data_IF_829145362824
#
_entry.id   IF_829145362824
#
_cell.length_a   1.000
_cell.length_b   1.000
_cell.length_c   1.000
_cell.angle_alpha   90.00
_cell.angle_beta   90.00
_cell.angle_gamma   90.00
#
_symmetry.space_group_name_H-M   'P 1'
#
loop_
_entity.id
_entity.type
_entity.pdbx_description
1 polymer ?
#
# COMPACT_ATOMS: atom_id res chain seq x y z
N UNK A 1 -10.02 -15.50 11.93
CA UNK A 1 -9.15 -15.20 12.76
C UNK A 1 -8.84 -13.88 12.87
N UNK A 2 -8.61 -12.85 12.34
CA UNK A 2 -8.47 -11.97 13.20
C UNK A 2 -9.53 -11.03 14.27
N UNK A 3 -10.46 -11.60 13.57
CA UNK A 3 -11.86 -10.76 14.36
C UNK A 3 -11.99 -12.20 15.57
N UNK A 4 -11.74 -13.27 15.55
CA UNK A 4 -11.90 -14.12 16.51
C UNK A 4 -10.51 -13.82 17.58
N UNK A 5 -9.50 -13.69 17.02
CA UNK A 5 -7.86 -13.21 18.27
C UNK A 5 -8.33 -12.02 18.57
N UNK A 6 -9.68 -10.89 18.58
CA UNK A 6 -9.41 -9.92 19.32
C UNK A 6 -10.72 -9.95 20.23
N UNK A 7 -11.86 -11.15 19.90
CA UNK A 7 -12.31 -11.04 20.70
C UNK A 7 -12.22 -11.90 21.72
N UNK A 8 -10.82 -13.12 21.82
CA UNK A 8 -10.38 -14.09 23.29
C UNK A 8 -9.78 -12.49 24.19
N UNK A 9 -8.78 -11.83 23.04
CA UNK A 9 -7.86 -10.67 23.95
C UNK A 9 -8.30 -9.55 24.39
N UNK A 10 -9.56 -8.91 24.23
CA UNK A 10 -9.64 -7.83 23.57
C UNK A 10 -9.97 -6.91 25.23
N UNK A 11 -10.38 -7.82 26.30
CA UNK A 11 -10.98 -7.34 27.48
C UNK A 11 -9.62 -7.16 28.24
N UNK A 12 -8.22 -8.08 27.46
CA UNK A 12 -7.34 -7.78 28.43
C UNK A 12 -6.33 -6.58 27.74
N UNK A 13 -6.64 -5.98 26.66
CA UNK A 13 -5.89 -4.52 25.84
C UNK A 13 -6.38 -3.30 26.24
N UNK A 14 -4.88 -2.59 26.49
CA UNK A 14 -5.28 -0.94 26.46
C UNK A 14 -5.93 -0.50 25.22
N UNK A 15 -6.29 0.63 25.14
CA UNK A 15 -6.99 1.59 24.20
C UNK A 15 -5.99 1.76 22.97
N UNK A 16 -4.71 1.63 23.31
CA UNK A 16 -3.90 1.93 22.00
C UNK A 16 -3.31 0.78 21.04
N UNK A 17 -3.40 -0.35 22.13
CA UNK A 17 -3.61 -1.91 21.76
C UNK A 17 -4.57 -1.96 20.57
N UNK A 18 -5.82 -2.11 21.13
CA UNK A 18 -6.92 -1.92 20.26
C UNK A 18 -7.33 -0.88 19.37
N UNK A 19 -6.87 -0.01 19.21
CA UNK A 19 -6.54 0.87 18.23
C UNK A 19 -5.86 0.50 17.04
N UNK A 20 -4.43 -0.03 17.57
CA UNK A 20 -3.49 -0.55 16.41
C UNK A 20 -3.18 -2.33 16.63
N UNK A 21 -4.83 -2.88 16.48
CA UNK A 21 -4.93 -4.22 16.97
C UNK A 21 -4.42 -5.34 15.44
N UNK A 22 -4.37 -4.57 14.01
CA UNK A 22 -3.89 -5.04 13.19
C UNK A 22 -1.90 -5.24 13.29
N UNK A 23 -1.01 -4.28 13.83
CA UNK A 23 -0.30 -4.51 14.42
C UNK A 23 0.36 -5.62 15.18
N UNK A 24 -0.64 -5.06 16.24
CA UNK A 24 -0.45 -6.30 17.59
C UNK A 24 -0.56 -7.46 17.40
N UNK A 25 -1.53 -7.97 16.01
CA UNK A 25 -2.10 -9.40 15.48
C UNK A 25 -0.57 -9.77 14.95
N UNK A 26 0.18 -8.88 14.10
CA UNK A 26 1.08 -9.21 13.69
C UNK A 26 2.62 -9.36 14.27
N UNK A 27 2.63 -8.30 15.71
CA UNK A 27 3.54 -8.56 16.34
C UNK A 27 3.33 -10.16 17.03
N UNK A 28 2.38 -10.35 17.46
CA UNK A 28 1.85 -12.14 18.07
C UNK A 28 1.94 -13.04 17.33
N UNK A 29 2.28 -13.09 15.43
CA UNK A 29 2.30 -14.06 14.99
C UNK A 29 1.06 -14.25 13.91
N UNK A 30 0.35 -13.52 14.01
CA UNK A 30 -0.83 -13.85 12.95
C UNK A 30 -0.80 -13.07 11.61
N UNK A 31 -0.91 -13.75 10.62
CA UNK A 31 -1.09 -13.23 9.23
C UNK A 31 -1.96 -12.19 9.13
N UNK A 32 -1.81 -11.04 8.58
CA UNK A 32 -2.28 -9.86 8.72
C UNK A 32 -1.83 -9.37 7.05
N UNK A 33 -2.57 -8.06 6.47
CA UNK A 33 -2.20 -7.41 5.65
C UNK A 33 -0.99 -6.49 5.58
N UNK A 34 -0.27 -6.61 6.55
CA UNK A 34 1.02 -5.45 6.89
C UNK A 34 2.58 -6.21 6.02
N UNK A 35 3.21 -5.95 5.29
CA UNK A 35 4.25 -5.95 5.13
C UNK A 35 5.48 -5.36 6.05
N UNK A 36 6.77 -6.10 6.61
CA UNK A 36 7.32 -5.85 7.20
C UNK A 36 8.91 -4.75 5.89
N UNK A 37 8.43 -3.80 6.58
CA UNK A 37 9.81 -2.79 6.14
C UNK A 37 10.84 -2.22 6.77
N UNK A 38 11.52 -1.68 6.21
CA UNK A 38 12.62 -1.09 7.07
C UNK A 38 13.14 0.47 6.17
N UNK A 39 13.14 1.48 7.40
CA UNK A 39 14.22 2.49 7.22
C UNK A 39 15.25 2.92 7.00
N UNK A 40 16.23 1.31 7.40
CA UNK A 40 17.33 1.10 7.31
C UNK A 40 18.00 0.36 6.76
N UNK A 41 18.91 0.89 5.73
CA UNK A 41 20.04 -0.20 4.54
C UNK A 41 20.36 -0.95 4.86
N UNK A 42 21.08 -1.23 6.34
CA UNK A 42 21.97 -2.17 6.96
C UNK A 42 20.89 -3.35 7.39
N UNK A 43 19.83 -3.00 7.98
CA UNK A 43 18.87 -3.95 8.63
C UNK A 43 18.15 -4.53 7.26
N UNK A 44 17.63 -4.18 6.14
CA UNK A 44 17.34 -4.62 5.33
C UNK A 44 18.80 -5.42 4.31
N UNK A 45 19.95 -5.36 4.03
CA UNK A 45 20.45 -5.63 3.77
C UNK A 45 20.64 -7.15 4.71
N UNK A 46 20.82 -7.13 6.41
CA UNK A 46 20.66 -8.25 6.80
C UNK A 46 19.65 -9.31 6.77
N UNK A 47 18.54 -8.84 6.97
CA UNK A 47 17.46 -9.75 6.26
C UNK A 47 17.71 -10.57 5.20
N UNK A 48 17.94 -9.23 4.36
CA UNK A 48 18.18 -10.49 2.37
C UNK A 48 19.18 -11.69 2.78
N UNK A 49 19.93 -11.33 3.89
CA UNK A 49 21.13 -12.47 3.83
C UNK A 49 21.38 -13.44 4.89
N UNK A 50 20.26 -13.11 5.98
CA UNK A 50 20.40 -13.80 7.16
C UNK A 50 20.22 -15.20 6.76
N UNK A 51 19.29 -15.83 6.63
CA UNK A 51 19.29 -16.97 6.18
C UNK A 51 18.77 -17.43 4.68
N UNK A 52 18.28 -19.03 4.12
CA UNK A 52 17.91 -19.15 3.72
C UNK A 52 19.32 -18.59 2.13
N UNK A 53 20.63 -19.53 2.38
CA UNK A 53 21.57 -18.95 1.58
C UNK A 53 21.11 -19.49 0.26
N UNK A 54 20.57 -20.25 0.08
CA UNK A 54 20.46 -21.18 -1.43
C UNK A 54 19.40 -20.83 -2.27
N UNK A 55 18.80 -19.14 -1.52
CA UNK A 55 17.97 -18.76 -2.57
C UNK A 55 18.24 -17.24 -2.89
N UNK A 56 18.42 -16.57 -3.68
CA UNK A 56 18.72 -15.17 -4.26
C UNK A 56 18.44 -14.02 -3.36
N UNK A 57 19.01 -13.36 -2.63
CA UNK A 57 18.76 -12.34 -1.59
C UNK A 57 18.18 -11.19 -2.20
N UNK A 58 17.54 -10.08 -2.21
CA UNK A 58 17.23 -9.02 -2.86
C UNK A 58 16.81 -8.14 -1.52
N UNK A 59 16.97 -6.61 -2.19
CA UNK A 59 16.58 -5.55 -1.64
C UNK A 59 15.94 -4.56 -2.38
N UNK A 60 14.18 -4.58 -1.97
CA UNK A 60 13.30 -3.80 -2.42
C UNK A 60 13.56 -2.84 -1.83
N UNK A 61 13.62 -1.33 -2.60
CA UNK A 61 13.70 0.17 -2.40
C UNK A 61 11.99 1.28 -3.35
N UNK A 62 11.72 1.36 -2.10
CA UNK A 62 10.21 2.28 -2.86
C UNK A 62 10.86 3.74 -2.00
N UNK A 63 10.49 4.57 -2.79
CA UNK A 63 10.75 5.99 -2.90
C UNK A 63 9.42 6.62 -1.58
N UNK A 64 9.66 7.47 -0.47
CA UNK A 64 8.60 7.83 0.31
C UNK A 64 7.49 8.86 0.06
N UNK A 65 7.84 9.10 -1.48
CA UNK A 65 6.70 10.29 -1.79
C UNK A 65 5.72 9.61 -2.64
N UNK A 66 6.31 7.72 -3.07
CA UNK A 66 5.19 6.94 -3.40
C UNK A 66 3.87 6.35 -2.38
N UNK A 67 3.63 6.87 -1.02
CA UNK A 67 3.04 6.29 -0.14
C UNK A 67 1.98 7.42 0.28
N UNK A 68 1.11 6.80 0.84
CA UNK A 68 0.04 7.59 1.46
C UNK A 68 0.11 7.23 3.08
N UNK A 69 0.39 7.97 4.06
CA UNK A 69 0.41 7.83 5.40
C UNK A 69 -0.39 7.46 6.16
N UNK A 70 -0.78 6.47 6.83
CA UNK A 70 -1.70 6.29 7.56
C UNK A 70 -0.95 5.91 9.30
N UNK A 71 -2.15 6.00 10.13
CA UNK A 71 -1.68 5.36 11.54
C UNK A 71 -3.39 4.70 11.75
N UNK A 72 -2.75 4.99 12.91
CA UNK A 72 -4.77 4.37 13.84
C UNK A 72 -6.23 4.19 13.00
N UNK A 73 -5.73 5.26 11.59
CA UNK A 73 -7.48 5.11 10.93
C UNK A 73 -7.25 4.21 10.39
N UNK A 74 -6.14 3.45 9.65
CA UNK A 74 -6.32 2.25 8.79
C UNK A 74 -6.30 0.80 9.82
N UNK A 75 -6.34 0.81 11.18
CA UNK A 75 -6.24 -0.20 11.82
C UNK A 75 -7.19 -0.58 12.85
N UNK A 76 -6.89 -1.53 13.88
CA UNK A 76 -7.65 -1.69 14.90
C UNK A 76 -9.44 -2.66 14.07
N UNK A 77 -10.23 -2.44 14.68
CA UNK A 77 -12.00 -2.23 14.03
C UNK A 77 -12.39 -1.33 13.14
N UNK A 78 -11.75 -0.41 12.86
CA UNK A 78 -12.22 0.67 12.35
C UNK A 78 -12.76 0.54 10.72
N UNK A 79 -11.49 0.14 10.66
CA UNK A 79 -11.54 -0.67 8.99
C UNK A 79 -11.10 -2.23 8.98
N UNK A 80 -12.23 -2.53 8.47
CA UNK A 80 -11.99 -4.39 8.24
C UNK A 80 -11.19 -4.34 7.06
N UNK A 81 -12.01 -4.42 5.43
CA UNK A 81 -11.16 -3.95 4.04
C UNK A 81 -11.04 -2.58 3.67
N UNK A 82 -9.87 -1.94 3.77
CA UNK A 82 -9.65 -0.75 2.74
C UNK A 82 -10.65 -0.10 1.70
N UNK A 83 -10.37 -1.38 0.67
CA UNK A 83 -11.46 -0.91 -0.47
C UNK A 83 -12.66 -1.23 -0.42
N UNK A 84 -13.47 -2.93 0.03
CA UNK A 84 -14.49 -2.87 0.37
C UNK A 84 -15.38 -1.55 1.01
N UNK A 85 -14.46 -1.00 2.48
CA UNK A 85 -14.99 0.44 3.41
C UNK A 85 -15.16 1.35 2.58
N UNK A 86 -14.03 1.12 1.42
CA UNK A 86 -13.86 2.76 0.36
C UNK A 86 -15.60 2.70 0.14
N UNK A 87 -16.06 1.41 -0.97
CA UNK A 87 -17.41 1.25 -1.44
C UNK A 87 -18.32 1.67 -0.69
N UNK A 88 -18.32 0.54 0.42
CA UNK A 88 -19.54 1.11 1.77
C UNK A 88 -19.91 1.58 2.27
N UNK A 89 -18.33 2.30 3.25
CA UNK A 89 -18.96 2.96 3.80
C UNK A 89 -18.17 5.03 3.74
N UNK A 90 -18.99 5.88 3.94
CA UNK A 90 -19.13 7.35 3.96
C UNK A 90 -17.58 7.82 4.74
N UNK A 91 -17.63 7.20 6.10
CA UNK A 91 -16.63 7.83 6.42
C UNK A 91 -14.96 7.27 6.01
N UNK A 92 -14.88 6.35 5.68
CA UNK A 92 -13.85 5.57 4.60
C UNK A 92 -13.42 6.70 3.72
N UNK A 93 -14.75 6.95 3.09
CA UNK A 93 -14.68 7.65 1.80
C UNK A 93 -13.61 9.67 2.02
N UNK A 94 -14.66 9.81 3.27
CA UNK A 94 -14.26 11.46 3.63
C UNK A 94 -12.70 11.42 4.17
N UNK A 95 -12.36 10.19 4.81
CA UNK A 95 -10.74 10.19 5.54
C UNK A 95 -9.89 10.15 4.07
N UNK A 96 -10.26 9.30 3.45
CA UNK A 96 -9.38 9.04 2.21
C UNK A 96 -9.25 10.01 1.28
N UNK A 97 -10.24 10.95 1.04
CA UNK A 97 -10.05 12.03 0.62
C UNK A 97 -9.47 13.23 0.89
N UNK A 98 -8.59 13.55 2.22
CA UNK A 98 -7.93 14.00 3.43
C UNK A 98 -6.41 13.66 3.05
N UNK A 99 -6.70 12.18 2.82
CA UNK A 99 -5.17 12.00 2.65
C UNK A 99 -4.86 11.82 1.70
N UNK A 100 -5.40 12.04 0.32
CA UNK A 100 -5.22 12.17 -1.08
C UNK A 100 -4.69 13.69 -1.51
N UNK A 101 -5.66 14.38 -0.75
CA UNK A 101 -5.15 15.74 -0.23
C UNK A 101 -3.55 15.74 -0.28
N UNK A 102 -3.26 15.36 0.93
CA UNK A 102 -1.66 15.63 1.00
C UNK A 102 -1.19 14.76 0.63
N UNK A 103 -1.43 13.94 -0.43
CA UNK A 103 -0.65 12.63 -1.57
C UNK A 103 -0.33 14.12 -2.36
N UNK A 104 -1.69 14.30 -3.12
CA UNK A 104 -1.42 14.85 -4.55
C UNK A 104 -0.51 15.90 -3.85
N UNK A 105 -0.62 16.86 -2.89
CA UNK A 105 1.03 18.42 -2.81
C UNK A 105 1.62 17.77 -2.97
N UNK A 106 2.54 16.23 -2.67
CA UNK A 106 3.53 15.95 -2.30
C UNK A 106 4.15 15.14 -3.20
N UNK A 107 2.84 14.48 -4.05
CA UNK A 107 3.66 13.55 -5.81
C UNK A 107 2.18 13.76 -6.68
N UNK A 108 2.81 15.33 -6.90
CA UNK A 108 1.71 16.07 -8.04
C UNK A 108 1.92 14.93 -9.29
N UNK A 109 3.13 14.90 -9.60
CA UNK A 109 3.33 14.11 -10.71
C UNK A 109 3.21 12.32 -10.82
N UNK A 110 3.38 11.83 -10.14
CA UNK A 110 2.52 10.47 -10.09
C UNK A 110 1.25 10.24 -9.41
N UNK A 111 0.92 11.34 -8.77
CA UNK A 111 -1.17 11.01 -9.01
C UNK A 111 -1.52 11.53 -10.15
N UNK A 112 -1.08 12.62 -11.15
CA UNK A 112 -1.30 13.11 -12.65
C UNK A 112 -1.34 11.75 -13.58
N UNK A 113 -0.58 11.14 -13.30
CA UNK A 113 0.11 9.58 -14.23
C UNK A 113 -1.00 8.65 -13.67
N UNK A 114 -1.58 8.34 -12.44
CA UNK A 114 -2.69 7.12 -12.27
C UNK A 114 -3.72 7.70 -12.47
N UNK A 115 -4.22 9.54 -11.99
CA UNK A 115 -5.34 9.39 -12.64
C UNK A 115 -5.94 9.46 -14.22
N UNK A 116 -4.62 9.58 -15.06
CA UNK A 116 -4.50 9.32 -16.55
C UNK A 116 -4.72 7.71 -16.82
N UNK A 117 -4.03 6.86 -16.08
CA UNK A 117 -4.58 5.55 -16.37
C UNK A 117 -5.94 5.18 -15.57
N UNK A 118 -6.27 5.31 -14.38
CA UNK A 118 -7.81 5.31 -14.24
C UNK A 118 -8.20 6.13 -15.20
N UNK A 119 -8.44 6.87 -15.95
CA UNK A 119 -9.59 7.53 -16.87
C UNK A 119 -9.35 6.16 -17.88
N UNK A 120 -8.03 6.37 -18.44
CA UNK A 120 -7.91 5.02 -19.90
C UNK A 120 -8.91 4.14 -19.37
N UNK A 121 -8.69 3.67 -17.87
CA UNK A 121 -9.73 2.21 -17.80
C UNK A 121 -11.09 2.60 -18.18
N UNK A 122 -11.69 3.58 -17.68
CA UNK A 122 -13.27 4.76 -18.23
C UNK A 122 -13.46 4.71 -19.27
N UNK A 123 -12.64 5.20 -20.22
CA UNK A 123 -12.66 5.44 -21.77
C UNK A 123 -12.67 4.02 -22.29
N UNK A 124 -12.10 2.79 -21.85
CA UNK A 124 -12.28 1.32 -22.20
C UNK A 124 -13.78 0.66 -22.20
N UNK A 125 -14.30 1.37 -20.78
CA UNK A 125 -15.70 0.75 -20.46
C UNK A 125 -16.69 1.40 -21.31
N UNK A 126 -16.60 2.87 -21.66
CA UNK A 126 -17.24 3.73 -22.92
C UNK A 126 -17.07 3.59 -24.20
N UNK A 127 -16.22 3.03 -24.37
CA UNK A 127 -16.00 2.36 -25.77
C UNK A 127 -16.90 0.82 -26.05
N UNK A 128 -17.02 -0.01 -25.22
CA UNK A 128 -17.91 -0.61 -25.54
C UNK A 128 -19.78 -0.34 -25.29
N UNK A 129 -19.38 0.70 -24.93
CA UNK A 129 -21.20 1.12 -24.66
C UNK A 129 -21.77 1.54 -25.85
N UNK A 130 -23.34 1.90 -26.02
CA UNK A 130 -24.04 2.36 -26.84
C UNK A 130 -23.47 4.32 -26.75
N UNK A 131 -22.43 4.90 -28.22
CA UNK A 131 -21.83 5.43 -28.04
C UNK A 131 -23.03 6.41 -28.36
N UNK A 132 -22.98 7.71 -27.92
CA UNK A 132 -23.50 8.97 -27.69
C UNK A 132 -22.83 9.92 -27.60
N UNK A 133 -23.11 11.28 -27.99
CA UNK A 133 -22.55 12.66 -27.59
C UNK A 133 -21.62 12.48 -26.62
N UNK A 134 -22.11 12.52 -25.55
CA UNK A 134 -21.46 12.81 -24.50
C UNK A 134 -19.94 11.87 -23.82
N UNK A 135 -20.41 10.52 -24.02
CA UNK A 135 -19.51 9.47 -24.20
C UNK A 135 -18.24 9.94 -24.67
N UNK A 136 -18.73 9.90 -26.51
CA UNK A 136 -17.35 10.82 -27.32
C UNK A 136 -16.76 12.23 -26.91
N UNK A 137 -17.77 13.10 -26.01
CA UNK A 137 -16.79 14.07 -25.45
C UNK A 137 -16.10 13.60 -23.96
N UNK A 138 -16.34 12.84 -23.48
CA UNK A 138 -15.32 12.24 -22.22
C UNK A 138 -14.17 11.45 -22.54
N UNK A 139 -14.59 10.98 -23.45
CA UNK A 139 -13.02 9.96 -24.52
C UNK A 139 -12.68 11.15 -25.13
N UNK A 140 -12.52 12.16 -25.65
CA UNK A 140 -11.70 13.28 -26.02
C UNK A 140 -11.10 13.92 -25.15
N UNK A 141 -11.93 14.05 -23.89
CA UNK A 141 -11.42 14.78 -23.05
C UNK A 141 -10.12 14.12 -21.91
N UNK A 142 -9.86 12.64 -21.86
CA UNK A 142 -9.36 11.75 -21.59
C UNK A 142 -8.08 11.69 -22.58
N UNK A 143 -8.53 11.37 -24.31
CA UNK A 143 -7.33 11.80 -24.96
C UNK A 143 -6.70 13.12 -24.83
N UNK A 144 -7.07 14.26 -24.84
CA UNK A 144 -6.28 15.46 -24.46
C UNK A 144 -5.85 15.41 -23.33
N UNK A 145 -6.02 14.21 -22.21
CA UNK A 145 -5.27 14.42 -21.39
C UNK A 145 -4.14 14.05 -21.13
N UNK A 146 -4.07 12.43 -21.92
CA UNK A 146 -3.10 11.38 -22.08
C UNK A 146 -1.86 12.08 -22.90
N UNK A 147 -2.34 13.15 -24.12
CA UNK A 147 -1.51 13.62 -25.01
C UNK A 147 -0.66 15.14 -23.80
N UNK A 148 -1.55 15.71 -23.35
CA UNK A 148 -0.58 16.50 -22.30
C UNK A 148 0.12 16.03 -21.50
N UNK A 149 0.04 14.84 -20.71
CA UNK A 149 1.46 14.26 -20.00
C UNK A 149 2.10 13.36 -20.98
N UNK A 150 1.79 13.28 -22.13
CA UNK A 150 3.05 12.89 -22.96
C UNK A 150 3.87 14.27 -23.64
N UNK A 151 3.17 15.18 -23.63
CA UNK A 151 3.74 16.34 -24.42
C UNK A 151 4.18 17.40 -23.05
N UNK A 152 4.08 16.78 -22.34
CA UNK A 152 4.50 17.38 -20.80
C UNK A 152 3.91 18.58 -20.66
N UNK A 153 2.70 19.64 -21.17
CA UNK A 153 1.73 20.55 -21.13
C UNK A 153 1.57 20.41 -19.98
N UNK A 154 0.17 19.29 -19.63
CA UNK A 154 -0.41 18.91 -18.18
C UNK A 154 0.59 18.91 -17.07
N UNK A 155 1.67 18.88 -16.48
CA UNK A 155 2.25 18.70 -15.98
C UNK A 155 2.44 20.91 -15.66
N UNK A 156 2.69 21.51 -16.24
CA UNK A 156 2.43 22.69 -16.29
C UNK A 156 1.08 24.00 -16.41
N UNK A 157 0.45 22.60 -16.57
CA UNK A 157 -1.43 23.35 -16.44
C UNK A 157 -1.89 22.20 -16.26
N UNK A 158 -2.04 21.59 -14.95
CA UNK A 158 -3.28 21.00 -14.77
C UNK A 158 -4.53 21.75 -15.08
N UNK A 159 -5.64 21.54 -14.35
CA UNK A 159 -7.21 22.12 -14.20
C UNK A 159 -7.83 21.97 -15.44
N UNK A 160 -6.84 22.21 -16.67
CA UNK A 160 -7.29 22.44 -18.13
C UNK A 160 -8.50 21.45 -18.27
N UNK A 161 -8.13 19.83 -17.99
CA UNK A 161 -8.80 18.94 -18.09
C UNK A 161 -9.76 19.02 -17.16
N UNK A 162 -10.28 19.25 -15.94
CA UNK A 162 -11.52 19.29 -14.79
C UNK A 162 -12.29 20.04 -15.42
N UNK A 163 -11.96 21.22 -16.19
CA UNK A 163 -12.81 22.29 -16.81
C UNK A 163 -13.72 21.49 -17.81
N UNK A 164 -12.92 20.57 -18.74
CA UNK A 164 -13.42 19.87 -20.03
C UNK A 164 -14.39 18.80 -19.54
N UNK A 165 -13.84 18.19 -18.85
CA UNK A 165 -14.52 16.66 -17.88
C UNK A 165 -15.28 17.14 -17.35
N UNK A 166 -15.53 18.22 -16.37
CA UNK A 166 -16.70 18.12 -15.37
C UNK A 166 -17.75 18.88 -15.90
N UNK A 167 -17.32 19.51 -17.31
CA UNK A 167 -18.76 20.28 -17.77
C UNK A 167 -19.34 19.65 -18.73
N UNK A 168 -18.74 18.46 -19.27
CA UNK A 168 -19.51 17.19 -19.95
C UNK A 168 -20.26 16.45 -18.78
N UNK A 169 -19.18 16.11 -17.83
CA UNK A 169 -19.68 15.24 -16.79
C UNK A 169 -21.42 15.19 -15.92
N UNK A 170 -20.87 16.52 -15.87
CA UNK A 170 -22.14 17.09 -14.81
C UNK A 170 -23.60 17.71 -15.55
N UNK A 171 -23.30 17.34 -16.98
CA UNK A 171 -24.16 18.18 -17.63
C UNK A 171 -25.48 16.83 -18.37
N UNK A 172 -24.37 15.87 -18.54
CA UNK A 172 -24.82 14.44 -19.05
C UNK A 172 -25.92 14.28 -18.39
N UNK A 173 -26.70 13.44 -19.56
CA UNK A 173 -27.80 12.80 -19.03
C UNK A 173 -27.88 11.32 -18.60
N UNK A 174 -26.78 10.85 -19.05
CA UNK A 174 -26.58 9.78 -19.90
C UNK A 174 -26.90 8.40 -18.92
N UNK A 175 -27.33 7.03 -19.20
CA UNK A 175 -27.94 6.42 -17.76
C UNK A 175 -25.99 5.48 -17.94
N UNK A 176 -25.22 5.50 -18.36
CA UNK A 176 -24.11 4.83 -18.14
C UNK A 176 -23.38 5.54 -17.84
N UNK A 177 -23.20 6.79 -17.19
CA UNK A 177 -22.48 7.61 -16.51
C UNK A 177 -23.17 7.62 -15.10
N UNK A 178 -24.34 7.59 -14.56
CA UNK A 178 -25.27 7.95 -13.76
C UNK A 178 -24.63 7.20 -12.46
N UNK A 179 -24.38 6.34 -12.19
CA UNK A 179 -23.32 5.76 -10.68
C UNK A 179 -22.17 6.55 -10.78
N UNK A 180 -21.24 6.27 -12.11
CA UNK A 180 -20.04 7.67 -11.76
C UNK A 180 -19.91 8.86 -11.12
N UNK A 181 -21.50 9.41 -11.51
CA UNK A 181 -21.78 10.99 -10.97
C UNK A 181 -22.38 10.67 -9.96
N UNK A 182 -23.18 9.54 -9.51
CA UNK A 182 -24.05 9.65 -8.06
C UNK A 182 -22.81 9.36 -7.30
N UNK A 183 -21.70 9.04 -7.18
CA UNK A 183 -20.57 8.81 -6.68
C UNK A 183 -20.04 10.49 -6.33
N UNK A 184 -19.72 11.41 -7.33
CA UNK A 184 -19.03 12.44 -7.43
C UNK A 184 -19.90 13.20 -6.56
N UNK A 185 -21.18 13.17 -7.04
CA UNK A 185 -21.97 14.27 -6.62
C UNK A 185 -22.46 13.55 -4.57
N UNK A 186 -22.21 12.34 -4.23
CA UNK A 186 -22.58 12.09 -3.04
C UNK A 186 -20.85 12.59 -2.03
N UNK A 187 -19.88 12.02 -2.56
CA UNK A 187 -18.20 12.87 -2.34
C UNK A 187 -18.32 14.52 -2.22
N UNK A 188 -19.01 15.06 -3.26
CA UNK A 188 -19.26 16.38 -3.15
C UNK A 188 -20.12 17.09 -1.94
N UNK A 189 -20.88 16.36 -1.66
CA UNK A 189 -21.78 16.90 -0.17
C UNK A 189 -21.29 16.35 0.56
N UNK A 190 -20.53 15.50 0.81
CA UNK A 190 -19.59 14.62 2.26
C UNK A 190 -18.57 15.49 2.34
N UNK A 191 -17.67 16.16 1.19
CA UNK A 191 -16.34 16.82 1.82
C UNK A 191 -16.83 18.49 1.72
N UNK A 192 -18.16 18.51 1.77
CA UNK A 192 -18.45 19.95 1.29
C UNK A 192 -17.50 20.80 -0.21
N UNK A 193 -17.09 19.74 -0.90
CA UNK A 193 -16.31 20.20 -2.12
C UNK A 193 -17.41 20.82 -3.27
N UNK A 194 -17.09 22.12 -3.76
CA UNK A 194 -17.77 22.82 -4.67
C UNK A 194 -17.37 23.13 -5.85
N UNK A 195 -17.46 22.80 -7.56
CA UNK A 195 -16.97 23.04 -8.50
C UNK A 195 -17.53 24.32 -8.98
N UNK A 196 -16.67 25.20 -9.35
CA UNK A 196 -16.57 26.79 -9.98
C UNK A 196 -15.87 26.47 -11.40
N UNK A 197 -16.72 26.71 -12.17
CA UNK A 197 -16.21 26.98 -13.70
C UNK A 197 -15.09 28.08 -13.89
N UNK A 198 -14.23 27.90 -14.41
CA UNK A 198 -12.90 29.11 -14.49
C UNK A 198 -11.93 29.63 -13.03
N UNK A 199 -12.82 28.71 -12.33
CA UNK A 199 -11.65 28.56 -10.89
C UNK A 199 -11.14 27.35 -10.71
N UNK A 200 -9.64 27.69 -10.59
CA UNK A 200 -8.60 25.85 -10.29
C UNK A 200 -8.38 25.87 -9.10
N UNK A 201 -9.53 24.77 -8.23
CA UNK A 201 -9.18 24.14 -7.43
C UNK A 201 -8.28 22.74 -7.59
N UNK A 202 -7.27 22.72 -5.98
CA UNK A 202 -6.45 21.41 -6.11
C UNK A 202 -7.28 20.56 -5.77
N UNK A 203 -8.36 20.32 -5.21
CA UNK A 203 -9.19 19.44 -5.00
C UNK A 203 -10.06 18.81 -5.99
N UNK A 204 -10.33 19.58 -7.40
CA UNK A 204 -10.78 19.12 -8.73
C UNK A 204 -10.10 17.47 -8.67
N UNK A 205 -8.77 17.08 -8.84
CA UNK A 205 -8.43 16.56 -9.03
C UNK A 205 -8.53 15.11 -8.27
N UNK A 206 -8.25 15.67 -7.10
CA UNK A 206 -8.57 14.46 -5.74
C UNK A 206 -10.00 14.11 -5.91
N UNK A 207 -11.21 14.84 -6.02
CA UNK A 207 -12.08 14.18 -6.51
C UNK A 207 -12.67 13.43 -7.97
N UNK A 208 -11.75 13.90 -8.48
CA UNK A 208 -12.16 13.34 -9.47
C UNK A 208 -11.31 11.73 -9.89
N UNK A 209 -10.07 11.88 -8.94
CA UNK A 209 -9.32 10.56 -8.77
C UNK A 209 -10.04 9.84 -7.96
N UNK A 210 -10.19 9.88 -6.72
CA UNK A 210 -11.11 9.65 -6.15
C UNK A 210 -12.38 8.88 -6.25
N UNK A 211 -13.18 9.77 -7.09
CA UNK A 211 -14.84 8.90 -7.72
C UNK A 211 -14.12 8.32 -8.78
N UNK A 212 -13.32 8.67 -9.39
CA UNK A 212 -12.98 7.88 -10.82
C UNK A 212 -12.49 5.99 -10.32
N UNK A 213 -12.19 6.40 -9.01
CA UNK A 213 -11.00 5.14 -8.32
C UNK A 213 -12.30 4.38 -8.04
N UNK A 214 -13.23 5.04 -7.07
CA UNK A 214 -14.60 4.17 -6.30
C UNK A 214 -15.14 3.94 -7.37
N UNK A 215 -15.58 4.42 -8.27
CA UNK A 215 -16.20 3.61 -9.87
C UNK A 215 -15.37 2.74 -10.36
N UNK A 216 -14.49 2.44 -10.61
CA UNK A 216 -13.30 0.97 -11.13
C UNK A 216 -13.48 0.45 -10.47
N UNK A 217 -13.58 0.61 -8.99
CA UNK A 217 -13.64 -0.41 -7.54
C UNK A 217 -14.95 -1.57 -7.65
N UNK A 218 -15.83 -0.83 -7.70
CA UNK A 218 -17.13 -1.21 -7.78
C UNK A 218 -17.12 -1.33 -9.28
N UNK A 219 -16.90 -1.39 -10.02
CA UNK A 219 -16.70 -2.17 -11.78
C UNK A 219 -15.91 -4.00 -11.50
N UNK A 220 -15.08 -3.33 -10.56
CA UNK A 220 -14.24 -4.31 -10.52
C UNK A 220 -14.87 -5.55 -9.20
N UNK A 221 -15.90 -5.01 -8.22
CA UNK A 221 -16.11 -5.54 -6.98
C UNK A 221 -17.27 -6.02 -7.94
N UNK A 222 -18.04 -5.96 -8.83
CA UNK A 222 -19.20 -6.28 -9.72
C UNK A 222 -18.67 -7.38 -10.79
N UNK A 223 -17.44 -7.28 -11.10
CA UNK A 223 -16.61 -8.69 -12.12
C UNK A 223 -16.89 -8.18 -13.34
N UNK A 224 -17.30 -6.76 -13.54
CA UNK A 224 -17.59 -5.61 -15.13
C UNK A 224 -16.23 -5.62 -15.31
N UNK A 225 -14.95 -5.51 -14.52
CA UNK A 225 -13.39 -5.74 -15.36
C UNK A 225 -12.52 -6.07 -14.51
N UNK A 226 -11.25 -7.04 -15.10
CA UNK A 226 -10.64 -7.48 -14.76
C UNK A 226 -9.41 -6.99 -13.50
N UNK A 227 -8.68 -5.94 -14.00
CA UNK A 227 -8.17 -5.20 -13.89
C UNK A 227 -8.20 -3.95 -12.43
N UNK A 228 -7.94 -3.67 -11.52
CA UNK A 228 -7.85 -2.53 -10.66
C UNK A 228 -7.54 -1.31 -11.07
N UNK A 229 -8.39 -0.33 -10.83
CA UNK A 229 -7.88 1.65 -10.74
C UNK A 229 -6.46 1.34 -9.92
N UNK A 230 -5.57 1.99 -10.39
CA UNK A 230 -4.29 2.27 -9.68
C UNK A 230 -4.58 2.82 -9.09
N UNK A 231 -3.66 2.93 -7.87
CA UNK A 231 -3.90 2.82 -5.97
C UNK A 231 -1.99 3.14 -5.49
N UNK A 232 -2.23 4.47 -4.70
CA UNK A 232 -1.03 4.65 -4.35
C UNK A 232 -0.46 3.96 -3.05
N UNK A 233 0.84 3.40 -2.79
CA UNK A 233 0.55 2.23 -1.63
C UNK A 233 0.52 3.49 -0.28
N UNK A 234 0.39 2.38 0.60
CA UNK A 234 -0.21 2.68 2.03
C UNK A 234 1.01 2.22 2.99
N UNK A 235 1.61 3.56 3.30
CA UNK A 235 2.39 3.57 4.44
C UNK A 235 1.75 3.45 5.64
N UNK A 236 1.36 2.76 6.62
CA UNK A 236 1.25 2.47 8.02
C UNK A 236 2.32 2.54 9.30
N UNK A 237 1.56 3.21 10.27
CA UNK A 237 2.54 4.10 11.21
C UNK A 237 2.00 3.74 12.57
N UNK A 238 1.86 2.71 13.05
CA UNK A 238 1.24 2.23 14.48
C UNK A 238 1.56 3.26 15.65
N UNK A 239 0.31 3.55 15.99
CA UNK A 239 0.78 4.84 17.30
C UNK A 239 1.23 3.87 18.67
N UNK A 240 1.34 2.40 18.42
CA UNK A 240 2.14 1.89 19.33
C UNK A 240 3.77 1.24 19.01
N UNK A 241 4.58 1.41 19.95
CA UNK A 241 6.07 0.66 19.37
C UNK A 241 6.32 -0.59 20.33
N UNK A 242 6.22 -1.60 18.98
CA UNK A 242 6.52 -2.86 19.36
C UNK A 242 8.12 -2.41 19.55
N UNK A 243 9.22 -3.09 20.74
CA UNK A 243 10.48 -2.79 20.59
C UNK A 243 11.08 -3.96 19.95
N UNK A 244 10.80 -4.38 19.03
CA UNK A 244 11.25 -5.18 17.87
C UNK A 244 11.02 -4.67 16.94
N UNK A 245 10.04 -3.73 16.76
CA UNK A 245 9.89 -2.89 15.70
C UNK A 245 10.77 -1.29 16.11
N UNK A 246 11.10 -0.72 16.78
CA UNK A 246 12.41 0.25 16.93
C UNK A 246 13.60 -0.29 16.66
N UNK A 247 14.09 -1.70 17.48
CA UNK A 247 14.92 -2.12 16.93
C UNK A 247 15.11 -2.02 15.23
N UNK A 248 14.79 -2.41 14.76
CA UNK A 248 14.49 -2.80 13.34
C UNK A 248 14.55 -1.44 12.66
N UNK A 249 14.11 -0.15 13.06
CA UNK A 249 13.45 0.64 12.64
C UNK A 249 12.48 0.95 11.30
N UNK A 250 11.39 -0.31 11.64
CA UNK A 250 10.14 -1.05 11.03
C UNK A 250 8.88 -0.17 10.69
N UNK A 251 8.43 -0.18 9.87
CA UNK A 251 7.42 0.50 8.91
C UNK A 251 7.00 0.07 8.41
N UNK A 252 5.42 -0.39 7.96
CA UNK A 252 4.43 -1.42 7.60
C UNK A 252 3.97 -1.16 5.87
N UNK A 253 4.21 -1.53 4.81
CA UNK A 253 2.98 -1.46 4.02
C UNK A 253 1.53 -2.01 4.04
N UNK A 254 0.68 -1.00 3.91
CA UNK A 254 -0.76 -1.73 4.10
C UNK A 254 -1.25 -2.66 2.74
N UNK A 255 -1.04 -3.63 2.58
CA UNK A 255 -1.28 -4.33 1.42
C UNK A 255 -2.95 -4.29 1.31
N UNK A 256 -3.57 -3.77 0.20
CA UNK A 256 -5.06 -3.94 0.16
C UNK A 256 -5.66 -5.26 -0.60
N UNK A 257 -6.62 -5.41 0.41
CA UNK A 257 -7.23 -6.85 -0.30
C UNK A 257 -8.65 -6.30 -0.94
N UNK A 258 -9.22 -6.87 -1.74
CA UNK A 258 -10.42 -6.48 -2.38
C UNK A 258 -11.29 -7.76 -2.32
N UNK A 259 -12.74 -8.14 -0.87
CA UNK A 259 -13.48 -8.98 -1.13
C UNK A 259 -14.45 -9.41 -1.92
N UNK A 260 -14.67 -10.10 -2.86
CA UNK A 260 -16.01 -10.51 -3.36
C UNK A 260 -17.12 -10.25 -2.31
N UNK A 261 -18.32 -9.95 -2.93
CA UNK A 261 -19.68 -9.69 -2.74
C UNK A 261 -19.89 -10.61 -1.56
N UNK A 262 -20.98 -10.58 -0.51
CA UNK A 262 -21.23 -11.36 0.46
C UNK A 262 -21.77 -12.29 -0.68
N UNK A 263 -21.83 -13.62 -0.61
CA UNK A 263 -22.55 -15.05 -1.21
C UNK A 263 -24.47 -14.78 -0.53
N UNK A 264 -24.84 -15.87 -0.91
CA UNK A 264 -26.05 -15.96 -0.18
C UNK A 264 -26.36 -16.21 1.17
N UNK A 265 -25.16 -16.85 1.41
CA UNK A 265 -25.09 -18.07 2.97
C UNK A 265 -24.41 -16.23 4.00
N UNK A 266 -24.20 -15.33 3.52
CA UNK A 266 -23.60 -13.85 4.21
C UNK A 266 -22.74 -14.42 4.10
N UNK A 267 -21.49 -14.90 3.71
CA UNK A 267 -19.78 -15.76 3.78
C UNK A 267 -18.98 -14.99 2.73
N UNK A 268 -18.21 -13.66 3.42
CA UNK A 268 -16.92 -13.50 2.49
C UNK A 268 -16.39 -14.54 2.08
N UNK A 269 -16.83 -15.27 1.17
CA UNK A 269 -15.80 -16.73 0.67
C UNK A 269 -14.20 -16.56 0.01
N UNK A 270 -14.24 -15.37 -0.74
CA UNK A 270 -12.92 -15.03 -1.97
C UNK A 270 -12.47 -13.77 -1.93
N UNK A 271 -11.11 -14.00 -1.74
CA UNK A 271 -10.03 -12.31 -2.08
C UNK A 271 -10.07 -12.56 -3.85
N UNK A 272 -10.49 -11.48 -4.25
CA UNK A 272 -10.66 -11.12 -5.61
C UNK A 272 -9.45 -10.28 -6.28
N UNK A 273 -9.04 -9.52 -4.80
CA UNK A 273 -7.75 -9.14 -5.58
C UNK A 273 -6.86 -8.85 -4.32
N UNK A 274 -5.51 -8.86 -4.74
CA UNK A 274 -4.60 -8.31 -3.47
C UNK A 274 -3.35 -7.69 -4.51
N UNK A 275 -3.19 -6.01 -3.63
CA UNK A 275 -2.77 -4.95 -4.40
C UNK A 275 -1.12 -5.43 -4.46
N UNK A 276 -0.66 -5.52 -5.58
CA UNK A 276 0.43 -5.73 -6.10
C UNK A 276 1.59 -4.41 -5.28
N UNK A 277 2.46 -4.90 -5.05
CA UNK A 277 3.23 -4.14 -4.08
C UNK A 277 4.72 -3.71 -5.28
N UNK A 278 5.08 -3.00 -5.79
CA UNK A 278 6.09 -2.81 -7.02
C UNK A 278 7.16 -1.67 -6.42
N UNK A 279 8.75 -1.91 -6.13
CA UNK A 279 9.41 -1.81 -5.86
C UNK A 279 9.99 -0.38 -6.81
N UNK A 280 9.92 0.68 -6.29
CA UNK A 280 11.12 1.53 -7.21
C UNK A 280 12.61 1.09 -7.89
N UNK A 281 13.24 0.23 -6.95
CA UNK A 281 14.27 -0.56 -7.92
C UNK A 281 14.60 -1.45 -6.48
N UNK A 282 14.95 -2.95 -7.55
CA UNK A 282 14.96 -3.89 -6.87
C UNK A 282 16.70 -4.29 -6.86
N UNK A 283 17.53 -4.31 -6.25
CA UNK A 283 18.58 -5.04 -5.76
C UNK A 283 19.26 -6.52 -5.80
N UNK A 284 20.06 -6.96 -5.99
CA UNK A 284 20.53 -8.52 -6.03
C UNK A 284 21.39 -8.50 -5.44
N UNK A 285 21.45 -9.42 -4.24
CA UNK A 285 22.42 -9.23 -3.54
C UNK A 285 23.08 -11.08 -3.83
N UNK A 286 24.44 -10.51 -3.51
CA UNK A 286 25.26 -11.89 -4.08
C UNK A 286 26.54 -12.08 -2.57
N UNK A 287 27.18 -13.24 -2.21
CA UNK A 287 28.06 -12.97 -1.34
C UNK A 287 27.44 -13.41 0.10
N UNK A 288 26.40 -13.61 0.46
CA UNK A 288 24.70 -13.30 1.62
C UNK A 288 25.82 -13.62 2.89
N UNK A 289 26.57 -14.74 3.11
CA UNK A 289 27.42 -15.39 4.03
C UNK A 289 28.36 -14.66 4.47
N UNK A 290 29.19 -13.20 3.40
CA UNK A 290 30.47 -12.67 4.36
C UNK A 290 29.47 -11.56 4.77
N UNK A 291 28.59 -11.02 3.57
CA UNK A 291 27.89 -9.92 3.89
C UNK A 291 27.56 -9.90 5.62
N UNK A 292 26.58 -10.95 5.94
CA UNK A 292 26.17 -11.31 7.59
C UNK A 292 27.38 -11.10 8.22
N UNK A 293 28.84 -11.44 8.00
CA UNK A 293 29.78 -11.58 9.00
C UNK A 293 30.48 -10.05 9.12
N UNK A 294 30.30 -9.64 8.12
CA UNK A 294 30.47 -7.91 8.39
C UNK A 294 29.44 -6.99 9.18
N UNK A 295 27.98 -7.48 8.04
CA UNK A 295 26.87 -6.63 9.63
C UNK A 295 27.26 -6.90 10.93
N UNK A 296 27.69 -8.27 11.20
CA UNK A 296 27.95 -8.81 12.73
C UNK A 296 29.00 -8.37 13.19
N UNK A 297 30.00 -7.74 12.50
CA UNK A 297 30.97 -6.94 13.09
C UNK A 297 30.51 -5.12 13.30
N UNK A 298 29.49 -4.83 12.33
CA UNK A 298 28.93 -3.25 12.43
C UNK A 298 27.61 -3.87 13.78
N UNK A 299 27.80 -4.76 14.51
CA UNK A 299 26.75 -4.50 15.53
C UNK A 299 25.07 -4.96 14.52
N UNK A 300 24.66 -5.00 13.59
CA UNK A 300 23.72 -5.69 12.72
C UNK A 300 23.56 -7.08 13.22
N UNK A 301 22.91 -7.28 13.77
CA UNK A 301 22.57 -9.16 13.85
C UNK A 301 21.83 -9.50 14.67
N UNK A 302 21.41 -10.39 14.95
CA UNK A 302 20.14 -11.22 15.65
C UNK A 302 19.99 -10.92 16.99
N UNK A 303 20.94 -10.82 17.82
CA UNK A 303 20.97 -10.28 18.99
C UNK A 303 21.20 -9.13 18.95
N UNK A 304 20.76 -7.72 18.31
CA UNK A 304 20.48 -6.58 18.39
C UNK A 304 19.03 -6.62 17.74
N UNK A 305 18.75 -7.18 16.73
CA UNK A 305 17.56 -7.02 15.78
C UNK A 305 16.03 -7.80 16.48
N UNK A 306 16.43 -8.37 17.32
CA UNK A 306 15.53 -9.18 17.91
C UNK A 306 15.26 -8.75 20.07
N UNK A 307 16.48 -8.78 20.03
CA UNK A 307 16.48 -8.61 21.59
C UNK A 307 15.71 -9.27 22.55
N UNK A 308 15.26 -10.26 22.70
CA UNK A 308 14.99 -11.29 23.59
C UNK A 308 15.65 -12.85 23.80
N UNK A 309 15.42 -12.90 25.00
CA UNK A 309 16.71 -14.22 25.54
C UNK A 309 16.35 -15.61 24.73
N UNK A 310 15.70 -15.69 23.81
CA UNK A 310 15.92 -16.88 23.03
C UNK A 310 16.79 -16.49 21.80
N UNK A 311 16.49 -15.38 20.98
CA UNK A 311 17.35 -14.83 20.20
C UNK A 311 18.68 -14.92 20.29
N UNK A 312 18.80 -13.86 21.83
CA UNK A 312 19.80 -13.92 22.23
C UNK A 312 20.72 -14.97 22.32
N UNK A 313 20.48 -16.40 23.14
CA UNK A 313 21.01 -17.69 23.47
C UNK A 313 20.99 -18.45 22.17
N UNK A 314 20.48 -18.06 21.04
CA UNK A 314 20.47 -18.73 20.25
C UNK A 314 21.57 -18.22 19.00
N UNK A 315 21.91 -16.90 19.36
CA UNK A 315 22.89 -15.66 18.88
C UNK A 315 24.32 -16.41 19.37
N UNK A 316 24.12 -16.59 20.70
CA UNK A 316 25.59 -16.89 21.85
C UNK A 316 25.82 -18.61 21.48
N UNK A 317 24.69 -19.32 21.19
CA UNK A 317 25.00 -20.92 20.94
C UNK A 317 26.15 -20.97 19.37
N UNK A 318 25.49 -20.34 18.37
CA UNK A 318 25.94 -20.73 17.21
C UNK A 318 27.34 -19.82 17.16
N UNK A 319 28.04 -19.14 17.84
CA UNK A 319 28.52 -18.51 18.05
C UNK A 319 29.97 -19.30 18.99
N UNK A 320 29.61 -20.11 19.79
CA UNK A 320 30.47 -20.52 20.57
C UNK A 320 30.97 -22.13 19.45
N UNK A 321 29.97 -22.43 18.63
CA UNK A 321 29.78 -23.91 17.62
C UNK A 321 31.11 -23.27 16.68
N UNK A 322 31.05 -22.20 16.45
CA UNK A 322 31.79 -21.96 15.33
C UNK A 322 33.35 -21.47 15.70
N UNK A 323 33.57 -21.25 17.55
CA UNK A 323 34.63 -21.14 18.12
C UNK A 323 35.78 -22.57 18.08
N UNK A 324 34.46 -23.57 18.58
CA UNK A 324 34.81 -24.99 18.79
C UNK A 324 35.30 -25.04 17.56
N UNK A 325 34.62 -25.36 16.62
CA UNK A 325 35.34 -25.95 15.11
C UNK A 325 36.59 -25.44 14.90
N UNK A 326 36.95 -24.10 15.16
CA UNK A 326 37.94 -23.18 14.90
C UNK A 326 39.04 -24.20 16.10
N UNK A 327 38.63 -23.99 17.22
CA UNK A 327 39.57 -24.82 17.74
C UNK A 327 39.79 -26.09 17.66
N UNK A 328 39.10 -26.97 17.20
CA UNK A 328 39.17 -28.33 16.79
C UNK A 328 39.68 -28.63 14.97
N UNK A 329 40.01 -27.83 14.29
CA UNK A 329 40.80 -27.52 13.08
C UNK A 329 42.11 -27.11 13.49
N UNK A 330 42.61 -26.46 14.68
CA UNK A 330 43.79 -25.64 14.66
C UNK A 330 44.54 -26.65 15.62
N UNK A 331 43.74 -27.49 16.71
CA UNK A 331 44.40 -28.84 17.37
C UNK A 331 44.96 -30.03 16.10
N UNK A 332 43.87 -29.90 15.44
CA UNK A 332 44.56 -31.01 13.92
C UNK A 332 45.72 -30.66 13.45
N UNK A 333 45.49 -29.14 13.06
CA UNK A 333 47.10 -28.72 12.50
C UNK A 333 48.32 -28.53 13.38
N UNK A 334 48.33 -28.71 14.70
CA UNK A 334 49.38 -28.97 15.48
C UNK A 334 49.91 -30.16 16.18
N UNK A 335 49.20 -31.59 15.20
CA UNK A 335 49.65 -32.70 15.02
C UNK A 335 50.88 -33.02 13.65
N UNK A 336 51.90 -32.15 13.52
CA UNK A 336 53.08 -33.02 12.79
C UNK A 336 54.34 -32.30 12.98
N UNK A 337 54.47 -33.18 14.54
CA UNK A 337 55.71 -33.27 15.34
C UNK A 337 56.77 -33.91 14.34
N UNK A 338 58.12 -33.44 13.39
CA UNK A 338 58.91 -33.90 13.36
C UNK A 338 59.76 -33.78 14.50
#
# INVERSE_FOLDING_TARGET
MIDEYFYEVSAQLSDIEKSNFISYSQHHGLLTNLIDITRSALVALYFSCCDNFENTGYIHIFKKNNFIKFSDEISGRKIQYFYNDLIEQNESKVMFYNKLLEFYKNNRKGFIISLSNNLNMIKVLLKKSKHNVYTSEIIKSVDWYDKGIKEGYIMDRPNELNQRLLQVFLNDKNEELNMWRDIFIQLSKLTNYSFELKVQKLEDYVMIYLTTFIYLLIQKYSNNIYEVPDFPMILYYPNINFDRMTLQSGRFIYQNILYSPLNILNRQEKRDYIQKIIPDISIEIENKKEIVKDLDLLGINRKKLFNDPDNIAKYVYKKSEVRKSKYELLEDFYIEEV
#
